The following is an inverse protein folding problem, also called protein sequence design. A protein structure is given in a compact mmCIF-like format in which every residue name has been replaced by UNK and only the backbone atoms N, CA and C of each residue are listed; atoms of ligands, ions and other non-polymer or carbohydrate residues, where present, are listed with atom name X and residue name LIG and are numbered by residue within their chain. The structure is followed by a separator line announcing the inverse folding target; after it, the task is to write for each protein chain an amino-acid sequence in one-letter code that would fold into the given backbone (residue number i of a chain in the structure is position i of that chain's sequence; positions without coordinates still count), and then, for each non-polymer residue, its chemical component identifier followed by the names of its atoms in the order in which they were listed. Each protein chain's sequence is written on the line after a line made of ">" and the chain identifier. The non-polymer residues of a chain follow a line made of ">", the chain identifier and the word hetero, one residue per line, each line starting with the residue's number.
data_IF_933835018495
#
_entry.id   IF_933835018495
#
_cell.length_a   1.000
_cell.length_b   1.000
_cell.length_c   1.000
_cell.angle_alpha   90.00
_cell.angle_beta   90.00
_cell.angle_gamma   90.00
#
_symmetry.space_group_name_H-M   'P 1'
#
loop_
_entity.id
_entity.type
_entity.pdbx_description
1 polymer ?
#
# COMPACT_ATOMS: atom_id res chain seq x y z
N UNK A 1 3.91 -23.02 4.04
CA UNK A 1 5.09 -23.39 3.02
C UNK A 1 5.28 -21.65 2.32
N UNK A 2 6.80 -21.72 2.08
CA UNK A 2 6.98 -20.64 1.53
C UNK A 2 6.59 -20.66 0.17
N UNK A 3 6.36 -19.22 0.25
CA UNK A 3 5.93 -18.72 -1.24
C UNK A 3 6.54 -19.44 -2.71
N UNK A 4 6.05 -20.26 -3.36
CA UNK A 4 7.00 -20.90 -4.53
C UNK A 4 6.76 -20.31 -6.02
N UNK A 5 6.91 -18.81 -6.10
CA UNK A 5 7.07 -18.16 -6.83
C UNK A 5 7.58 -16.78 -6.18
N UNK A 6 7.50 -15.55 -7.52
CA UNK A 6 7.94 -14.24 -7.08
C UNK A 6 7.18 -13.50 -6.55
N UNK A 7 7.41 -12.86 -5.17
CA UNK A 7 6.92 -11.53 -4.09
C UNK A 7 6.68 -10.24 -4.77
N UNK A 8 5.19 -9.58 -4.45
CA UNK A 8 5.21 -8.41 -4.83
C UNK A 8 4.96 -7.75 -3.53
N UNK A 9 5.58 -6.69 -3.33
CA UNK A 9 5.77 -5.45 -2.30
C UNK A 9 4.63 -4.50 -2.31
N UNK A 10 3.71 -3.87 -1.50
CA UNK A 10 3.11 -3.00 -1.39
C UNK A 10 3.30 -1.94 0.11
N UNK A 11 4.16 -0.73 0.06
CA UNK A 11 4.50 -0.03 1.47
C UNK A 11 3.47 1.46 1.48
N UNK A 12 2.55 1.58 2.20
CA UNK A 12 2.09 2.27 1.98
C UNK A 12 2.18 3.41 3.65
N UNK A 13 2.69 4.83 3.45
CA UNK A 13 3.23 5.36 4.64
C UNK A 13 2.12 6.46 4.62
N UNK A 14 1.12 6.27 5.44
CA UNK A 14 0.39 7.23 5.77
C UNK A 14 0.96 8.11 6.71
N UNK A 15 0.45 9.36 7.21
CA UNK A 15 0.63 10.04 8.30
C UNK A 15 0.43 9.66 10.06
N UNK A 16 -0.22 8.51 10.01
CA UNK A 16 -0.66 8.10 11.70
C UNK A 16 -0.09 6.53 11.37
N UNK A 17 -0.56 5.99 10.13
CA UNK A 17 0.01 4.38 10.11
C UNK A 17 0.64 4.13 8.97
N UNK A 18 2.19 3.33 9.33
CA UNK A 18 2.76 2.78 7.94
C UNK A 18 2.40 1.36 7.96
N UNK A 19 2.14 1.21 6.36
CA UNK A 19 0.78 -0.96 6.29
C UNK A 19 2.41 -1.33 5.28
N UNK A 20 2.47 -2.46 5.33
CA UNK A 20 3.08 -3.25 4.26
C UNK A 20 1.89 -4.34 3.81
N UNK A 21 2.02 -5.02 2.65
CA UNK A 21 1.12 -6.12 2.28
C UNK A 21 2.27 -6.80 1.22
N UNK A 22 2.31 -8.32 1.68
CA UNK A 22 2.76 -9.09 0.92
C UNK A 22 1.99 -9.36 -0.25
N UNK A 23 2.27 -9.74 -1.57
CA UNK A 23 1.20 -10.54 -2.57
C UNK A 23 2.08 -11.82 -3.07
N UNK A 24 1.94 -12.80 -3.66
CA UNK A 24 1.83 -13.93 -4.62
C UNK A 24 1.76 -13.91 -6.15
N UNK A 25 2.48 -14.41 -6.81
CA UNK A 25 2.39 -14.20 -8.65
C UNK A 25 0.87 -14.71 -8.93
N UNK A 26 0.12 -15.05 -7.75
CA UNK A 26 -1.31 -15.47 -8.24
C UNK A 26 -2.09 -14.26 -7.51
N UNK A 27 -1.22 -13.09 -7.29
CA UNK A 27 -1.74 -12.12 -6.27
C UNK A 27 -2.87 -12.48 -5.27
N UNK A 28 -2.35 -13.52 -4.29
CA UNK A 28 -2.88 -14.15 -2.92
C UNK A 28 -2.23 -13.04 -2.38
N UNK A 29 -2.92 -12.61 -0.81
CA UNK A 29 -2.04 -12.13 0.43
C UNK A 29 -1.33 -13.07 0.58
N UNK A 30 -0.42 -12.57 1.07
CA UNK A 30 0.91 -13.35 1.57
C UNK A 30 0.93 -13.28 3.02
N UNK A 31 1.31 -11.67 3.58
CA UNK A 31 1.71 -11.53 4.71
C UNK A 31 1.43 -9.99 4.97
N UNK A 32 0.63 -9.51 6.24
CA UNK A 32 0.56 -7.87 6.04
C UNK A 32 1.23 -7.35 7.70
N UNK A 33 1.76 -6.35 7.49
CA UNK A 33 2.53 -5.50 8.72
C UNK A 33 1.80 -3.93 8.85
N UNK A 34 1.54 -3.52 10.06
CA UNK A 34 1.13 -2.06 10.11
C UNK A 34 1.68 -1.61 11.59
N UNK A 35 2.06 -0.73 11.37
CA UNK A 35 2.91 0.03 12.73
C UNK A 35 2.84 1.88 12.63
N UNK A 36 2.65 2.14 13.48
CA UNK A 36 2.79 3.82 13.84
C UNK A 36 3.62 4.57 12.97
N UNK A 37 3.53 5.65 11.93
CA UNK A 37 4.24 6.06 11.11
C UNK A 37 5.52 7.23 11.82
N UNK A 38 4.90 7.64 13.14
CA UNK A 38 5.93 8.28 13.55
C UNK A 38 6.46 9.51 12.88
N UNK A 39 7.75 9.81 13.67
CA UNK A 39 8.47 11.21 13.47
C UNK A 39 9.29 10.92 12.07
N UNK A 40 9.76 9.30 11.89
CA UNK A 40 10.86 9.03 10.87
C UNK A 40 10.19 8.07 10.00
N UNK A 41 9.44 8.83 8.71
CA UNK A 41 8.75 7.76 7.64
C UNK A 41 9.40 6.53 7.26
N UNK A 42 10.84 7.00 6.97
CA UNK A 42 11.08 6.04 5.89
C UNK A 42 12.03 5.02 7.16
N UNK A 43 12.33 4.97 8.37
CA UNK A 43 12.22 4.21 9.53
C UNK A 43 11.32 3.10 9.48
N UNK A 44 9.89 3.92 9.78
CA UNK A 44 9.18 3.21 10.07
C UNK A 44 8.16 2.32 8.21
N UNK A 45 8.77 3.14 7.14
CA UNK A 45 8.52 2.29 6.30
C UNK A 45 9.38 0.72 6.13
N UNK A 46 10.44 1.09 6.71
CA UNK A 46 11.83 -0.20 6.58
C UNK A 46 11.49 -0.79 8.10
N UNK A 47 11.20 -0.89 8.67
CA UNK A 47 10.77 -1.80 9.98
C UNK A 47 9.54 -2.31 9.70
N UNK A 48 8.41 -1.68 8.66
CA UNK A 48 7.32 -2.45 8.20
C UNK A 48 7.23 -2.96 7.10
N UNK A 49 8.38 -3.19 6.16
CA UNK A 49 8.85 -3.82 5.00
C UNK A 49 9.62 -4.88 5.84
N UNK A 50 10.33 -4.93 6.80
CA UNK A 50 11.03 -5.86 7.49
C UNK A 50 9.98 -6.75 7.78
N UNK A 51 8.57 -6.26 8.94
CA UNK A 51 8.07 -7.01 9.71
C UNK A 51 7.21 -8.18 8.71
N UNK A 52 6.87 -7.81 7.51
CA UNK A 52 6.37 -8.23 6.55
C UNK A 52 7.21 -9.20 5.98
N UNK A 53 7.96 -9.49 5.80
CA UNK A 53 9.06 -10.45 5.64
C UNK A 53 9.65 -11.00 6.51
N UNK A 54 9.48 -11.02 7.59
CA UNK A 54 9.66 -11.86 8.68
C UNK A 54 8.59 -12.41 8.68
N UNK A 55 7.39 -12.17 8.72
CA UNK A 55 5.94 -12.94 9.31
C UNK A 55 5.98 -13.90 8.16
N UNK A 56 6.30 -13.63 7.01
CA UNK A 56 6.25 -14.50 5.57
C UNK A 56 7.35 -15.52 5.19
N UNK A 57 7.71 -15.55 6.12
CA UNK A 57 9.12 -16.36 6.54
C UNK A 57 10.28 -16.24 5.30
N UNK A 58 10.62 -14.90 4.37
CA UNK A 58 11.01 -14.94 3.14
C UNK A 58 11.89 -13.21 3.41
N UNK A 59 13.12 -13.59 2.76
CA UNK A 59 14.11 -12.67 2.71
C UNK A 59 14.10 -11.44 1.18
N UNK A 60 14.57 -10.66 1.03
CA UNK A 60 14.21 -9.49 0.47
C UNK A 60 14.29 -9.67 -1.26
N UNK A 61 15.58 -10.80 -0.81
CA UNK A 61 15.78 -11.27 -2.47
C UNK A 61 14.49 -12.20 -3.17
N UNK A 62 13.21 -12.31 -1.80
CA UNK A 62 12.77 -12.88 -3.02
C UNK A 62 11.73 -11.97 -3.02
N UNK A 63 11.91 -11.28 -3.20
CA UNK A 63 10.43 -9.53 -3.59
C UNK A 63 10.71 -8.70 -5.07
N UNK A 64 10.67 -9.60 -5.99
CA UNK A 64 10.40 -9.17 -7.61
C UNK A 64 10.12 -7.35 -7.63
N UNK A 65 9.33 -7.13 -7.11
CA UNK A 65 8.79 -5.65 -6.74
C UNK A 65 8.35 -5.32 -5.83
N UNK A 66 8.67 -4.03 -5.46
CA UNK A 66 7.90 -3.23 -4.31
C UNK A 66 7.74 -1.76 -4.72
N UNK A 67 6.71 -1.34 -3.63
CA UNK A 67 5.77 -0.27 -4.81
C UNK A 67 5.99 0.76 -2.81
N UNK A 68 6.17 1.93 -3.18
CA UNK A 68 5.71 2.86 -1.57
C UNK A 68 4.09 4.04 -2.17
N UNK A 69 3.84 3.87 -1.24
CA UNK A 69 2.74 4.86 -1.65
C UNK A 69 2.41 5.65 -0.43
N UNK A 70 1.16 6.43 -0.06
CA UNK A 70 0.80 7.43 1.19
C UNK A 70 1.36 8.28 1.12
N UNK A 71 1.43 9.50 1.81
CA UNK A 71 2.05 10.79 2.22
C UNK A 71 3.20 10.69 1.50
N UNK A 72 3.79 9.73 2.20
CA UNK A 72 5.54 9.88 2.84
C UNK A 72 5.95 9.23 1.44
N UNK A 73 5.61 8.85 0.51
CA UNK A 73 5.49 8.05 -0.82
C UNK A 73 7.11 8.45 -1.22
N UNK A 74 7.17 9.65 -1.62
CA UNK A 74 8.75 9.83 -2.08
C UNK A 74 9.87 9.93 -0.71
N UNK A 75 9.61 9.83 0.44
CA UNK A 75 10.58 8.83 1.56
C UNK A 75 10.91 7.50 1.27
N UNK A 76 10.23 6.52 1.14
CA UNK A 76 10.17 5.35 0.54
C UNK A 76 11.37 5.34 -0.90
N UNK A 77 12.67 4.87 -0.21
CA UNK A 77 13.60 4.93 -1.85
C UNK A 77 14.04 3.45 -1.81
N UNK A 78 13.84 2.54 -1.06
CA UNK A 78 13.89 0.54 -1.16
C UNK A 78 12.57 0.18 -2.31
N UNK A 79 11.44 0.62 -2.87
CA UNK A 79 11.15 0.54 -3.41
C UNK A 79 11.00 0.78 -5.21
N UNK A 80 10.35 0.11 -6.26
CA UNK A 80 11.08 0.22 -7.52
C UNK A 80 9.84 1.09 -8.23
N UNK A 81 9.12 1.75 -7.75
CA UNK A 81 8.34 2.87 -8.05
C UNK A 81 7.09 3.41 -7.21
N UNK A 82 7.10 4.61 -7.36
CA UNK A 82 5.71 5.79 -5.84
C UNK A 82 4.68 5.58 -7.13
N UNK A 83 4.02 5.31 -6.53
CA UNK A 83 2.82 5.59 -6.68
C UNK A 83 1.63 6.17 -5.72
N UNK A 84 0.21 7.05 -5.97
CA UNK A 84 -0.13 7.96 -5.35
C UNK A 84 -1.54 7.10 -4.39
N UNK A 85 -1.59 6.88 -3.18
CA UNK A 85 -2.54 6.58 -2.93
C UNK A 85 -3.72 6.53 -2.86
N UNK A 86 -4.44 7.83 -3.56
CA UNK A 86 -5.36 7.47 -4.64
C UNK A 86 -5.45 6.60 -5.62
N UNK A 87 -4.91 5.99 -6.58
CA UNK A 87 -4.57 5.21 -7.06
C UNK A 87 -4.74 3.85 -6.66
N UNK A 88 -3.82 3.59 -5.92
CA UNK A 88 -3.42 2.72 -4.70
C UNK A 88 -4.71 1.92 -4.21
N UNK A 89 -5.48 3.17 -3.26
CA UNK A 89 -7.19 2.44 -3.16
C UNK A 89 -7.81 2.62 -4.26
N UNK A 90 -8.02 3.09 -5.44
CA UNK A 90 -8.83 2.66 -6.00
C UNK A 90 -8.56 0.91 -6.58
N UNK A 91 -7.30 0.94 -7.05
CA UNK A 91 -6.61 -0.20 -7.57
C UNK A 91 -6.88 -1.50 -6.77
N UNK A 92 -6.77 -1.37 -5.32
CA UNK A 92 -6.92 -2.27 -4.23
C UNK A 92 -8.52 -2.82 -4.04
N UNK A 93 -9.44 -1.79 -4.16
CA UNK A 93 -10.63 -1.44 -3.71
C UNK A 93 -11.11 -2.32 -4.47
N UNK A 94 -10.96 -1.52 -5.99
CA UNK A 94 -11.36 -2.63 -7.10
C UNK A 94 -10.90 -4.39 -7.54
N UNK A 95 -9.72 -4.43 -6.93
CA UNK A 95 -9.23 -6.10 -7.06
C UNK A 95 -10.12 -6.95 -6.14
N UNK A 96 -10.28 -6.13 -4.69
CA UNK A 96 -11.38 -6.91 -3.53
C UNK A 96 -12.72 -7.00 -4.26
N UNK A 97 -13.19 -5.71 -4.69
CA UNK A 97 -14.36 -5.87 -4.38
C UNK A 97 -14.44 -5.06 -6.41
N UNK A 98 -14.62 -5.77 -7.56
CA UNK A 98 -14.91 -5.35 -8.78
C UNK A 98 -16.05 -4.79 -9.13
N UNK A 99 -17.15 -4.32 -8.19
CA UNK A 99 -18.25 -3.88 -8.46
C UNK A 99 -17.91 -2.36 -8.13
N UNK A 100 -16.90 -1.99 -7.30
CA UNK A 100 -16.91 -0.81 -6.69
C UNK A 100 -16.74 0.34 -7.60
N UNK A 101 -17.54 1.69 -7.47
CA UNK A 101 -17.33 2.75 -7.83
C UNK A 101 -17.03 3.92 -7.19
N UNK A 102 -17.28 4.00 -5.74
CA UNK A 102 -16.43 4.92 -5.34
C UNK A 102 -15.75 4.12 -4.11
N UNK A 103 -14.77 4.87 -3.49
CA UNK A 103 -13.85 4.66 -2.43
C UNK A 103 -14.13 5.79 -1.56
N UNK A 104 -14.13 5.20 -0.32
CA UNK A 104 -14.38 6.94 0.98
C UNK A 104 -13.00 5.97 1.48
N UNK A 105 -12.00 6.97 1.69
CA UNK A 105 -10.60 6.89 2.62
C UNK A 105 -10.57 7.32 3.69
N UNK A 106 -10.85 7.18 4.71
CA UNK A 106 -11.11 8.17 6.36
C UNK A 106 -9.67 7.95 6.90
N UNK A 107 -8.24 8.68 6.92
CA UNK A 107 -7.17 8.82 7.10
C UNK A 107 -7.57 9.43 8.61
N UNK A 108 -6.39 9.52 9.16
CA UNK A 108 -5.63 10.31 10.14
C UNK A 108 -5.84 11.37 10.02
N UNK A 109 -5.46 12.16 9.19
CA UNK A 109 -5.50 13.94 8.91
C UNK A 109 -5.97 14.45 7.88
N UNK A 110 -6.75 13.07 6.69
CA UNK A 110 -7.63 13.37 5.32
C UNK A 110 -8.78 12.81 5.21
N UNK A 111 -9.63 12.92 4.65
CA UNK A 111 -10.25 12.03 4.29
C UNK A 111 -10.55 11.96 2.63
N UNK A 112 -10.64 11.14 1.56
CA UNK A 112 -10.92 11.42 0.17
C UNK A 112 -12.08 10.59 -0.55
N UNK A 113 -12.35 10.67 -1.00
CA UNK A 113 -13.48 10.42 -1.90
C UNK A 113 -13.22 10.39 -3.11
N UNK A 114 -13.33 9.15 -3.79
CA UNK A 114 -12.51 8.69 -4.85
C UNK A 114 -13.81 7.51 -5.87
N UNK A 115 -14.13 8.57 -6.86
CA UNK A 115 -14.90 7.85 -8.43
C UNK A 115 -13.87 6.83 -8.82
N UNK A 116 -14.06 5.83 -9.17
CA UNK A 116 -13.33 4.70 -10.14
C UNK A 116 -14.31 4.10 -11.04
N UNK A 117 -13.87 4.08 -12.29
CA UNK A 117 -14.29 3.46 -13.52
C UNK A 117 -14.62 1.90 -13.37
N UNK A 118 -14.96 1.19 -14.49
CA UNK A 118 -15.01 -0.33 -14.62
C UNK A 118 -13.93 -0.93 -14.49
N UNK A 119 -13.15 -0.04 -14.56
CA UNK A 119 -11.19 -1.01 -14.78
C UNK A 119 -10.60 -0.47 -13.33
N UNK A 120 -11.44 -0.37 -12.74
CA UNK A 120 -10.65 0.47 -11.14
C UNK A 120 -9.59 1.49 -11.93
N UNK A 121 -9.75 2.31 -12.44
CA UNK A 121 -8.89 3.66 -12.86
C UNK A 121 -9.63 4.80 -12.20
N UNK A 122 -8.76 5.61 -11.70
CA UNK A 122 -9.50 6.92 -11.05
C UNK A 122 -10.29 7.68 -12.10
N UNK A 123 -11.37 8.47 -11.99
CA UNK A 123 -11.65 8.93 -12.76
C UNK A 123 -12.16 10.46 -12.36
N UNK A 124 -12.23 10.93 -10.86
CA UNK A 124 -12.09 12.02 -10.34
C UNK A 124 -12.24 11.70 -8.33
N UNK A 125 -11.82 12.46 -7.98
CA UNK A 125 -11.48 12.32 -6.67
C UNK A 125 -11.81 14.08 -5.77
N UNK A 126 -12.20 13.80 -4.36
CA UNK A 126 -12.20 14.91 -3.72
C UNK A 126 -11.41 14.85 -2.60
N UNK A 127 -10.92 15.71 -1.46
CA UNK A 127 -10.31 15.63 -0.73
C UNK A 127 -10.40 16.54 0.54
N UNK A 128 -10.70 16.50 1.96
CA UNK A 128 -10.38 17.43 2.63
C UNK A 128 -9.76 16.99 3.57
N UNK A 129 -9.06 18.02 3.82
CA UNK A 129 -7.18 17.89 4.78
C UNK A 129 -7.06 19.59 5.26
N UNK A 130 -7.92 19.74 5.86
CA UNK A 130 -8.01 21.38 6.17
C UNK A 130 -9.09 21.43 7.56
N UNK A 131 -9.51 20.59 7.70
CA UNK A 131 -10.35 20.99 9.10
C UNK A 131 -9.79 20.15 10.48
#
# INVERSE_FOLDING_TARGET
>A
MAASGPLFAGVDAGSTYTKAALLDGDQKLVATAIDMTGVNILAAAKKVYADVLEKAGVGEGDVAFAVGTGYGRYKITFGKAQITEIACHAKGAHFLFPQTRTVLDMGGQDTKAIRIDARGEVADFCMNDKC
#
